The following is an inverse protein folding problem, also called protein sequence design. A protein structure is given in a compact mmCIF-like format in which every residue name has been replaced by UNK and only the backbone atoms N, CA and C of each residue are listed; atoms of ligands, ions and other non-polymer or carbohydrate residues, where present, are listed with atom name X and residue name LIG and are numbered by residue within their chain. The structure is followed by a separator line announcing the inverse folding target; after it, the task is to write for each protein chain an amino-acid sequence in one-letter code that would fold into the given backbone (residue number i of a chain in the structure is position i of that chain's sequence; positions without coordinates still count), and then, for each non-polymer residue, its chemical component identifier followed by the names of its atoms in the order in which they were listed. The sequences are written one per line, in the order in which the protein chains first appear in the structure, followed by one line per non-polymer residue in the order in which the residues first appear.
data_IF_830659680969
#
_entry.id   IF_830659680969
#
_cell.length_a   1.000
_cell.length_b   1.000
_cell.length_c   1.000
_cell.angle_alpha   90.00
_cell.angle_beta   90.00
_cell.angle_gamma   90.00
#
_symmetry.space_group_name_H-M   'P 1'
#
loop_
_entity.id
_entity.type
_entity.pdbx_description
1 polymer ?
#
# COMPACT_ATOMS: atom_id res chain seq x y z
N UNK A 1 -9.55 17.09 -5.38
CA UNK A 1 -9.24 18.19 -4.99
C UNK A 1 -8.58 18.25 -3.40
N UNK A 2 -7.81 17.33 -2.94
CA UNK A 2 -7.14 17.93 -1.18
C UNK A 2 -7.07 19.00 -1.01
N UNK A 3 -7.95 19.28 -0.18
CA UNK A 3 -8.37 20.99 0.17
C UNK A 3 -6.69 20.84 0.92
N UNK A 4 -6.30 22.24 0.57
CA UNK A 4 -4.81 22.79 1.51
C UNK A 4 -5.18 22.35 3.02
N UNK A 5 -5.87 22.61 3.40
CA UNK A 5 -5.97 21.96 4.76
C UNK A 5 -5.69 20.94 5.61
N UNK A 6 -6.06 20.14 4.35
CA UNK A 6 -5.43 18.65 5.27
C UNK A 6 -4.23 18.07 4.43
N UNK A 7 -3.13 18.77 3.98
CA UNK A 7 -2.15 18.79 3.91
C UNK A 7 -1.38 18.90 5.80
N UNK A 8 -1.67 19.20 6.36
CA UNK A 8 -1.36 19.40 7.59
C UNK A 8 -0.94 18.19 8.42
N UNK A 9 -1.79 17.14 8.08
CA UNK A 9 -2.44 16.02 8.71
C UNK A 9 -1.76 14.65 7.85
N UNK A 10 -1.05 15.03 6.53
CA UNK A 10 -0.76 13.70 5.52
C UNK A 10 0.68 13.14 6.93
N UNK A 11 0.36 11.87 7.04
CA UNK A 11 1.46 10.71 7.57
C UNK A 11 2.22 9.62 6.80
N UNK A 12 2.99 9.48 6.86
CA UNK A 12 3.63 8.43 6.38
C UNK A 12 4.18 7.02 7.53
N UNK A 13 3.50 5.86 7.45
CA UNK A 13 3.56 4.85 7.89
C UNK A 13 4.32 3.59 7.42
N UNK A 14 4.87 2.91 8.30
CA UNK A 14 5.91 1.12 7.80
C UNK A 14 5.27 0.54 8.47
N UNK A 15 4.89 -0.74 8.34
CA UNK A 15 4.55 -1.76 8.55
C UNK A 15 5.83 -3.32 8.58
N UNK A 16 6.19 -3.59 9.78
CA UNK A 16 7.11 -4.57 9.83
C UNK A 16 6.84 -5.72 9.66
N UNK A 17 7.91 -6.86 9.30
CA UNK A 17 7.13 -8.12 9.54
C UNK A 17 6.88 -8.67 10.87
N UNK A 18 7.19 -8.31 11.96
CA UNK A 18 6.60 -8.28 13.29
C UNK A 18 4.79 -7.89 13.48
N UNK A 19 4.45 -7.10 12.81
CA UNK A 19 3.21 -6.33 12.66
C UNK A 19 3.02 -5.13 13.61
N UNK A 20 4.49 -4.49 13.68
CA UNK A 20 4.73 -2.83 14.31
C UNK A 20 4.67 -2.12 13.35
N UNK A 21 3.70 -1.02 13.52
CA UNK A 21 3.24 -0.25 12.67
C UNK A 21 3.61 1.21 13.08
N UNK A 22 4.64 2.18 12.46
CA UNK A 22 5.48 3.12 12.94
C UNK A 22 5.71 4.11 11.82
N UNK A 23 5.04 5.36 12.40
CA UNK A 23 5.16 6.91 11.51
C UNK A 23 6.81 6.94 11.52
N UNK A 24 6.69 7.72 10.52
CA UNK A 24 8.37 7.95 10.01
C UNK A 24 8.57 9.36 9.07
N UNK A 25 9.82 9.96 9.13
CA UNK A 25 9.71 10.61 7.91
C UNK A 25 9.08 12.30 7.65
N UNK A 26 9.56 13.28 6.90
CA UNK A 26 8.85 14.61 6.95
C UNK A 26 7.84 14.47 5.85
N UNK A 27 6.79 15.03 5.70
CA UNK A 27 6.08 15.26 4.85
C UNK A 27 6.38 16.93 3.96
N UNK A 28 7.11 16.74 2.89
CA UNK A 28 7.18 17.69 1.74
C UNK A 28 5.73 18.21 1.34
N UNK A 29 5.04 19.05 1.57
CA UNK A 29 3.65 19.95 0.88
C UNK A 29 4.04 20.57 -0.24
N UNK A 30 5.28 21.11 -0.66
CA UNK A 30 5.32 21.94 -1.48
C UNK A 30 5.41 21.01 -3.18
N UNK A 31 4.35 21.12 -3.97
CA UNK A 31 4.44 20.87 -5.47
C UNK A 31 5.53 20.70 -6.09
N UNK A 32 6.27 20.24 -6.89
CA UNK A 32 7.30 20.06 -7.12
C UNK A 32 7.74 21.08 -8.22
N UNK A 33 8.31 22.61 -8.64
CA UNK A 33 8.41 23.25 -9.51
C UNK A 33 8.23 22.64 -10.87
N UNK A 34 8.65 21.79 -11.17
CA UNK A 34 8.16 20.95 -12.66
C UNK A 34 7.35 19.37 -12.67
N UNK A 35 6.33 19.31 -13.40
CA UNK A 35 5.84 18.02 -13.12
C UNK A 35 6.51 16.80 -13.33
N UNK A 36 5.92 16.47 -12.52
CA UNK A 36 7.13 15.01 -12.02
C UNK A 36 6.05 13.64 -12.59
N UNK A 37 6.60 13.32 -13.45
CA UNK A 37 5.72 12.07 -14.52
C UNK A 37 6.08 10.44 -14.17
N UNK A 38 4.88 9.57 -15.02
CA UNK A 38 5.70 8.32 -14.50
C UNK A 38 6.50 7.84 -14.69
N UNK A 39 7.33 7.98 -16.08
CA UNK A 39 8.48 7.52 -16.58
C UNK A 39 9.24 7.91 -15.44
N UNK A 40 9.22 8.85 -15.42
CA UNK A 40 10.68 9.84 -14.63
C UNK A 40 10.68 8.82 -13.12
N UNK A 41 9.40 8.86 -12.16
CA UNK A 41 9.04 7.94 -10.96
C UNK A 41 9.46 6.37 -11.55
N UNK A 42 9.25 5.99 -12.41
CA UNK A 42 9.87 4.51 -12.85
C UNK A 42 11.04 4.42 -12.54
N UNK A 43 12.04 5.56 -13.47
CA UNK A 43 13.49 5.32 -13.91
C UNK A 43 13.67 5.75 -12.32
N UNK A 44 13.57 6.60 -11.32
CA UNK A 44 14.21 7.01 -9.96
C UNK A 44 13.83 5.82 -8.87
N UNK A 45 12.80 5.09 -8.97
CA UNK A 45 12.65 3.84 -8.86
C UNK A 45 13.59 2.74 -9.14
N UNK A 46 14.26 2.70 -10.38
CA UNK A 46 14.65 1.85 -10.97
C UNK A 46 16.16 1.85 -9.71
N UNK A 47 16.75 3.16 -10.07
CA UNK A 47 17.89 3.51 -9.47
C UNK A 47 17.94 3.17 -7.56
N UNK A 48 17.08 3.22 -6.55
CA UNK A 48 16.51 2.86 -5.62
C UNK A 48 16.72 1.33 -5.57
N UNK A 49 16.23 0.79 -6.55
CA UNK A 49 16.02 -0.53 -6.09
C UNK A 49 17.14 -1.29 -6.87
N UNK A 50 17.79 -0.84 -7.20
CA UNK A 50 19.30 -1.18 -7.42
C UNK A 50 20.48 -1.22 -6.40
N UNK A 51 20.20 0.09 -5.71
CA UNK A 51 21.34 0.14 -4.72
C UNK A 51 20.61 -0.40 -2.94
N UNK A 52 19.19 -0.60 -2.87
CA UNK A 52 19.39 -0.84 -1.80
C UNK A 52 18.39 -2.03 -1.73
N UNK A 53 18.50 -3.01 -0.70
CA UNK A 53 18.15 -4.24 -0.81
C UNK A 53 17.31 -4.31 0.29
N UNK A 54 17.44 -3.69 1.55
CA UNK A 54 16.29 -3.67 2.61
C UNK A 54 14.96 -3.08 2.30
N UNK A 55 14.28 -3.78 2.53
CA UNK A 55 12.81 -3.79 1.97
C UNK A 55 12.36 -2.39 2.94
N UNK A 56 12.73 -1.81 4.08
CA UNK A 56 12.07 -0.63 5.09
C UNK A 56 13.15 0.23 4.59
N UNK A 57 13.72 0.27 4.37
CA UNK A 57 14.94 1.56 3.72
C UNK A 57 14.42 2.05 2.47
N UNK A 58 14.42 0.69 1.46
CA UNK A 58 13.96 0.91 0.02
C UNK A 58 12.29 1.81 0.24
N UNK A 59 11.61 1.02 1.24
CA UNK A 59 9.80 1.77 1.36
C UNK A 59 10.05 3.20 1.51
N UNK A 60 11.21 3.45 2.82
CA UNK A 60 11.22 5.06 3.07
C UNK A 60 11.66 5.96 2.15
N UNK A 61 12.46 5.38 1.29
CA UNK A 61 13.42 5.94 0.20
C UNK A 61 11.43 6.40 -1.26
N UNK A 62 11.20 5.09 -1.05
CA UNK A 62 9.98 5.53 -2.54
C UNK A 62 9.03 6.43 -2.18
N UNK A 63 8.88 6.05 -1.02
CA UNK A 63 7.52 7.00 -0.23
C UNK A 63 7.60 8.29 -0.84
N UNK A 64 8.36 9.37 -0.65
CA UNK A 64 8.00 10.99 -1.23
C UNK A 64 8.11 10.54 -2.49
N UNK A 65 8.63 9.73 -3.46
CA UNK A 65 8.34 10.05 -4.80
C UNK A 65 6.85 9.62 -5.09
N UNK A 66 6.45 8.55 -4.24
CA UNK A 66 5.11 8.56 -4.46
C UNK A 66 4.20 9.26 -4.54
N UNK A 67 4.09 10.13 -3.14
CA UNK A 67 3.86 11.61 -2.94
C UNK A 67 4.09 12.86 -3.87
N UNK A 68 5.35 12.70 -4.33
CA UNK A 68 5.70 13.78 -6.09
C UNK A 68 4.43 13.31 -6.53
N UNK A 69 4.47 12.55 -7.33
CA UNK A 69 3.84 11.71 -8.35
C UNK A 69 2.68 12.00 -7.69
N UNK A 70 1.72 11.41 -6.80
CA UNK A 70 0.59 12.00 -6.64
C UNK A 70 0.22 13.28 -6.97
N UNK A 71 1.20 14.48 -6.33
CA UNK A 71 0.66 15.73 -6.29
C UNK A 71 0.75 15.92 -7.64
N UNK A 72 1.81 16.06 -8.21
CA UNK A 72 2.13 16.34 -10.00
C UNK A 72 1.67 15.99 -10.49
N UNK A 73 0.49 14.76 -10.48
CA UNK A 73 -0.29 13.80 -12.02
C UNK A 73 -1.61 13.48 -11.19
N UNK A 74 -2.44 14.81 -10.42
CA UNK A 74 -3.87 14.35 -9.63
C UNK A 74 -4.82 13.23 -10.87
N UNK A 75 -4.38 13.45 -12.14
CA UNK A 75 -5.04 12.85 -13.27
C UNK A 75 -5.10 11.27 -12.72
N UNK A 76 -3.70 10.62 -11.74
CA UNK A 76 -3.53 9.36 -11.69
C UNK A 76 -4.96 9.10 -10.48
N UNK A 77 -5.26 10.12 -10.21
CA UNK A 77 -6.80 9.63 -8.95
C UNK A 77 -7.33 9.50 -9.86
N UNK A 78 -7.65 9.60 -10.73
CA UNK A 78 -9.07 9.14 -11.43
C UNK A 78 -8.94 8.07 -12.26
N UNK A 79 -8.07 7.52 -12.57
CA UNK A 79 -7.48 6.06 -13.07
C UNK A 79 -7.77 4.84 -12.03
N UNK A 80 -9.12 5.13 -11.81
CA UNK A 80 -9.39 3.81 -11.03
C UNK A 80 -10.95 2.97 -11.65
N UNK A 81 -11.17 1.56 -11.36
CA UNK A 81 -12.50 1.22 -11.86
C UNK A 81 -13.84 1.06 -10.15
N UNK A 82 -14.68 1.33 -10.78
CA UNK A 82 -16.02 0.80 -9.72
C UNK A 82 -15.67 -0.27 -8.79
N UNK A 83 -15.58 -0.61 -7.76
CA UNK A 83 -15.93 -1.50 -6.87
C UNK A 83 -16.56 -2.94 -7.81
N UNK A 84 -15.84 -4.04 -7.80
CA UNK A 84 -17.00 -4.93 -8.56
C UNK A 84 -17.92 -5.52 -7.68
N UNK A 85 -19.48 -5.88 -7.61
CA UNK A 85 -20.57 -6.31 -7.06
C UNK A 85 -20.27 -7.37 -6.59
N UNK A 86 -19.56 -7.92 -7.75
CA UNK A 86 -19.24 -9.44 -6.66
C UNK A 86 -18.44 -9.71 -5.73
N UNK A 87 -17.16 -8.68 -6.19
CA UNK A 87 -15.50 -8.81 -5.37
C UNK A 87 -15.48 -8.09 -4.27
N UNK A 88 -16.88 -7.01 -4.30
CA UNK A 88 -16.34 -6.00 -3.28
C UNK A 88 -15.09 -5.03 -3.74
N UNK A 89 -14.37 -5.15 -4.64
CA UNK A 89 -13.24 -4.80 -4.99
C UNK A 89 -12.77 -4.50 -6.59
N UNK A 90 -11.84 -3.30 -6.96
CA UNK A 90 -11.48 -3.67 -8.22
C UNK A 90 -9.89 -3.22 -8.24
N UNK A 91 -9.49 -3.44 -9.50
CA UNK A 91 -7.81 -3.08 -9.74
C UNK A 91 -7.42 -2.58 -11.27
N UNK A 92 -7.30 -1.38 -11.42
CA UNK A 92 -7.01 -1.10 -12.45
C UNK A 92 -4.96 -0.79 -12.54
N UNK A 93 -4.64 -1.65 -13.76
CA UNK A 93 -3.06 -1.63 -13.43
C UNK A 93 -2.97 -0.09 -14.08
N UNK A 94 -1.82 0.50 -13.78
CA UNK A 94 -1.68 1.77 -14.79
C UNK A 94 -0.25 1.38 -15.38
N UNK A 95 0.90 0.38 -14.33
CA UNK A 95 1.89 -0.02 -15.27
C UNK A 95 2.37 -1.67 -14.48
N UNK A 96 2.67 -2.35 -15.54
CA UNK A 96 3.16 -3.98 -15.41
C UNK A 96 3.65 -4.48 -16.60
N UNK A 97 4.80 -4.81 -16.28
CA UNK A 97 5.50 -5.10 -17.10
C UNK A 97 6.19 -6.52 -16.56
N UNK A 98 6.35 -7.69 -17.88
CA UNK A 98 7.01 -8.73 -17.78
C UNK A 98 8.43 -8.67 -16.90
N UNK A 99 8.98 -9.36 -16.32
CA UNK A 99 10.20 -9.28 -15.38
C UNK A 99 10.77 -8.03 -14.91
N UNK A 100 10.07 -7.18 -14.88
CA UNK A 100 10.12 -5.82 -14.36
C UNK A 100 9.49 -5.78 -12.59
N UNK A 101 10.61 -5.64 -11.71
CA UNK A 101 10.19 -5.68 -10.72
C UNK A 101 9.55 -4.74 -9.77
N UNK A 102 8.06 -4.08 -10.48
CA UNK A 102 7.59 -3.41 -9.96
C UNK A 102 5.66 -3.44 -11.19
N UNK A 103 4.92 -3.93 -9.76
CA UNK A 103 3.57 -3.31 -10.53
C UNK A 103 3.25 -2.09 -9.94
N UNK A 104 2.50 -1.11 -10.47
CA UNK A 104 1.46 0.01 -10.05
C UNK A 104 -0.06 0.03 -10.48
N UNK A 105 -0.40 0.10 -9.77
CA UNK A 105 -2.24 -0.06 -9.63
C UNK A 105 -2.47 0.52 -8.87
N UNK A 106 -4.63 0.77 -9.32
CA UNK A 106 -5.10 1.76 -8.43
C UNK A 106 -6.06 0.81 -8.00
N UNK A 107 -7.01 0.74 -6.65
CA UNK A 107 -7.11 -0.22 -6.38
C UNK A 107 -8.48 0.63 -5.71
N UNK A 108 -9.82 -0.25 -5.53
CA UNK A 108 -11.00 0.52 -5.19
C UNK A 108 -11.66 -0.89 -4.33
N UNK A 109 -11.83 -0.30 -3.13
CA UNK A 109 -12.86 -1.44 -2.36
C UNK A 109 -14.35 -0.51 -1.98
N UNK A 110 -15.26 -1.49 -2.19
CA UNK A 110 -16.55 -1.08 -1.60
C UNK A 110 -16.35 -0.63 -0.01
N UNK A 111 -17.75 -0.02 0.09
CA UNK A 111 -18.16 -0.34 1.55
C UNK A 111 -19.04 -1.46 2.18
N UNK A 112 -18.25 -1.61 3.54
CA UNK A 112 -18.64 -3.36 4.17
C UNK A 112 -17.38 -4.01 3.99
N UNK A 113 -16.74 -3.94 2.58
CA UNK A 113 -16.20 -5.02 1.71
C UNK A 113 -15.02 -5.43 2.84
N UNK A 114 -14.38 -6.65 2.98
CA UNK A 114 -12.81 -6.54 3.48
C UNK A 114 -12.03 -7.13 2.71
N UNK A 115 -10.82 -7.07 2.60
CA UNK A 115 -9.46 -7.85 2.20
C UNK A 115 -9.49 -9.28 3.03
N UNK A 116 -8.74 -10.80 2.11
CA UNK A 116 -8.57 -11.28 3.06
C UNK A 116 -7.43 -10.57 3.95
N UNK A 117 -7.15 -11.59 5.19
CA UNK A 117 -5.70 -11.51 6.02
C UNK A 117 -4.81 -12.22 5.34
N UNK A 118 -3.47 -11.64 4.63
CA UNK A 118 -2.72 -12.12 3.87
C UNK A 118 -1.37 -11.07 4.15
N UNK A 119 -0.01 -11.82 3.46
CA UNK A 119 1.17 -11.07 3.30
C UNK A 119 0.92 -11.01 1.73
N UNK A 120 1.73 -9.82 1.05
CA UNK A 120 2.34 -9.66 0.02
C UNK A 120 3.26 -10.76 -0.13
N UNK A 121 4.02 -11.06 0.05
CA UNK A 121 5.49 -11.82 -0.33
C UNK A 121 6.51 -10.75 -0.96
N UNK A 122 6.62 -9.60 -1.07
CA UNK A 122 7.48 -8.43 -1.35
C UNK A 122 6.75 -7.46 -0.70
N UNK A 123 7.90 -6.32 -0.66
CA UNK A 123 7.45 -4.82 -0.33
C UNK A 123 6.76 -4.08 -1.02
N UNK A 124 5.96 -3.53 -0.44
CA UNK A 124 4.07 -2.62 -0.47
C UNK A 124 4.50 -1.43 -0.31
N UNK A 125 3.73 -0.34 -0.97
CA UNK A 125 3.47 0.86 -0.74
C UNK A 125 1.42 1.26 -0.96
N UNK A 126 0.97 1.75 -0.01
CA UNK A 126 -0.10 1.91 -0.14
C UNK A 126 -0.84 3.44 -0.27
N UNK A 127 -0.89 4.36 -0.94
CA UNK A 127 -1.27 5.28 -0.76
C UNK A 127 -2.76 5.74 -1.05
N UNK A 128 -3.55 6.74 0.02
CA UNK A 128 -4.74 6.56 0.22
C UNK A 128 -5.23 7.86 -0.99
N UNK A 129 -6.17 7.78 -1.23
CA UNK A 129 -6.34 8.59 -2.26
C UNK A 129 -7.85 9.54 -2.05
N UNK A 130 -8.93 8.53 -1.81
CA UNK A 130 -10.35 8.57 -1.45
C UNK A 130 -10.79 7.38 -0.24
N UNK A 131 -12.08 8.06 0.15
CA UNK A 131 -12.55 7.31 1.66
C UNK A 131 -10.84 7.08 2.42
N UNK A 132 -11.57 6.49 3.53
CA UNK A 132 -10.82 6.15 4.62
C UNK A 132 -10.72 4.71 4.85
N UNK A 133 -9.85 4.09 5.04
CA UNK A 133 -9.95 2.49 5.84
C UNK A 133 -8.98 1.92 6.80
N UNK A 134 -9.36 1.37 7.71
CA UNK A 134 -8.90 0.17 8.47
C UNK A 134 -8.05 -0.41 7.88
N UNK A 135 -6.73 -0.62 8.64
CA UNK A 135 -5.78 -1.62 8.33
C UNK A 135 -5.44 -2.14 9.44
N UNK A 136 -5.96 -3.65 9.95
CA UNK A 136 -5.37 -4.55 10.94
C UNK A 136 -4.06 -5.29 10.97
N UNK A 137 -3.26 -5.91 11.81
CA UNK A 137 -2.02 -6.02 11.35
C UNK A 137 -1.77 -7.27 11.85
N UNK A 138 -1.29 -8.49 11.78
CA UNK A 138 -0.83 -9.16 12.72
C UNK A 138 1.04 -9.76 12.40
N UNK A 139 1.27 -10.37 13.54
CA UNK A 139 2.53 -10.97 12.81
C UNK A 139 2.73 -12.18 12.92
N UNK A 140 3.47 -12.77 12.40
CA UNK A 140 3.77 -14.12 12.39
C UNK A 140 4.56 -14.64 13.47
N UNK A 141 4.58 -16.05 13.52
CA UNK A 141 5.21 -16.93 14.52
C UNK A 141 6.62 -16.95 13.81
N UNK A 142 7.77 -16.98 14.84
CA UNK A 142 9.04 -17.10 14.22
C UNK A 142 9.38 -18.31 13.45
N UNK A 143 8.68 -19.25 14.84
CA UNK A 143 9.21 -20.73 14.20
C UNK A 143 8.17 -21.25 13.52
N UNK A 144 7.21 -20.98 12.78
CA UNK A 144 5.63 -21.21 11.93
C UNK A 144 5.29 -20.06 11.62
N UNK A 145 5.32 -19.87 10.20
CA UNK A 145 4.87 -18.34 9.62
C UNK A 145 3.85 -18.82 9.63
N UNK A 146 2.79 -20.10 9.73
CA UNK A 146 1.39 -20.20 9.15
C UNK A 146 0.28 -19.97 10.65
N UNK A 147 0.68 -19.63 11.59
CA UNK A 147 0.46 -19.12 12.61
C UNK A 147 0.87 -17.18 12.54
N UNK A 148 -0.41 -16.75 13.04
CA UNK A 148 -0.18 -15.47 13.08
C UNK A 148 -0.61 -14.53 14.67
N UNK A 149 -0.46 -13.75 14.74
CA UNK A 149 -0.76 -13.13 16.24
C UNK A 149 -1.27 -11.68 16.00
N UNK A 150 -2.26 -10.98 16.75
CA UNK A 150 -2.86 -9.92 16.52
C UNK A 150 -1.37 -8.95 16.97
N UNK A 151 -1.29 -8.23 16.17
CA UNK A 151 -0.09 -6.90 16.08
C UNK A 151 -0.66 -5.57 16.78
N UNK A 152 -1.53 -5.12 15.75
CA UNK A 152 -2.43 -3.41 15.92
C UNK A 152 -3.03 -2.92 15.02
N UNK A 153 -3.18 -1.79 14.51
CA UNK A 153 -4.50 -1.21 13.77
C UNK A 153 -3.88 0.04 13.80
N UNK A 154 -4.29 0.37 12.40
CA UNK A 154 -4.04 1.95 11.39
C UNK A 154 -5.12 2.25 10.67
N UNK A 155 -5.67 3.37 11.05
CA UNK A 155 -6.74 4.26 10.23
C UNK A 155 -5.91 4.76 8.94
N UNK A 156 -6.10 5.08 7.81
CA UNK A 156 -5.53 5.83 6.62
C UNK A 156 -6.69 6.63 6.50
N UNK A 157 -6.27 8.11 6.40
CA UNK A 157 -7.21 8.86 5.54
C UNK A 157 -6.38 9.68 4.04
N UNK A 158 -7.23 10.25 3.58
CA UNK A 158 -6.97 10.34 2.01
C UNK A 158 -5.76 11.68 2.12
N UNK A 159 -4.52 11.11 1.90
CA UNK A 159 -3.11 11.58 1.68
C UNK A 159 -1.99 11.00 2.72
N UNK A 160 -2.39 10.19 3.43
CA UNK A 160 -1.89 9.15 3.89
C UNK A 160 -1.05 7.87 2.96
N UNK A 161 0.48 7.44 3.46
CA UNK A 161 1.02 6.68 2.87
C UNK A 161 1.33 5.43 3.80
N UNK A 162 1.24 4.63 3.54
CA UNK A 162 1.96 3.23 4.35
C UNK A 162 2.48 2.34 3.29
N UNK A 163 3.70 1.82 4.06
CA UNK A 163 4.69 1.12 3.54
C UNK A 163 4.70 -0.66 4.31
N UNK A 164 5.19 -1.51 3.49
CA UNK A 164 4.81 -2.88 4.13
C UNK A 164 6.49 -3.19 4.13
N UNK A 165 7.18 -4.05 4.59
CA UNK A 165 8.01 -5.32 4.89
C UNK A 165 7.10 -6.70 3.66
N UNK A 166 8.02 -7.15 3.38
CA UNK A 166 7.56 -8.56 2.96
C UNK A 166 6.90 -9.16 3.23
N UNK A 167 6.79 -9.72 4.66
CA UNK A 167 6.41 -10.47 5.21
C UNK A 167 4.84 -10.25 6.81
N UNK A 168 4.51 -8.55 5.98
CA UNK A 168 3.87 -7.86 6.63
C UNK A 168 2.40 -8.42 6.52
N UNK A 169 2.04 -8.87 7.33
CA UNK A 169 0.85 -9.51 7.63
C UNK A 169 -0.35 -8.59 7.66
N UNK A 170 -1.55 -8.61 6.82
CA UNK A 170 -2.52 -7.34 6.94
C UNK A 170 -3.93 -7.86 6.29
N UNK A 171 -5.11 -6.60 7.02
CA UNK A 171 -6.28 -6.84 6.01
C UNK A 171 -7.07 -5.43 6.03
N UNK A 172 -7.29 -4.90 5.04
CA UNK A 172 -7.81 -4.06 5.15
C UNK A 172 -9.41 -3.65 4.96
N UNK A 173 -9.71 -3.28 5.75
CA UNK A 173 -11.17 -2.76 5.78
C UNK A 173 -11.99 -1.12 5.67
N UNK A 174 -12.48 -1.01 4.38
CA UNK A 174 -13.01 0.34 4.47
C UNK A 174 -13.97 1.03 5.24
N UNK A 175 -13.90 2.59 5.37
CA UNK A 175 -14.99 2.68 6.91
C UNK A 175 -15.84 3.84 6.12
N UNK A 176 -17.10 4.20 6.79
CA UNK A 176 -17.81 5.04 5.73
C UNK A 176 -18.89 4.17 5.00
N UNK A 177 -19.18 4.95 4.43
CA UNK A 177 -20.49 4.59 3.08
C UNK A 177 -20.07 4.84 1.63
N UNK A 178 -18.90 5.44 1.48
CA UNK A 178 -18.14 5.47 0.18
C UNK A 178 -17.01 4.84 0.03
N UNK A 179 -16.66 4.14 -1.14
CA UNK A 179 -15.40 3.28 -1.69
C UNK A 179 -14.99 4.00 -1.18
N UNK A 180 -13.24 3.19 -1.00
CA UNK A 180 -11.98 3.86 -0.84
C UNK A 180 -11.23 3.47 -1.60
N UNK A 181 -9.92 4.66 -2.02
CA UNK A 181 -9.66 4.72 -3.21
C UNK A 181 -8.12 4.70 -3.15
N UNK A 182 -6.74 3.85 -3.75
CA UNK A 182 -5.89 3.93 -3.55
C UNK A 182 -4.99 4.03 -4.36
N UNK A 183 -4.02 4.17 -4.43
CA UNK A 183 -2.25 4.10 -5.11
C UNK A 183 -1.46 3.04 -4.67
N UNK A 184 -0.92 2.02 -5.22
CA UNK A 184 -0.64 0.53 -5.12
C UNK A 184 0.58 0.70 -5.92
N UNK A 185 1.73 0.18 -4.87
CA UNK A 185 3.12 -0.21 -5.79
C UNK A 185 3.80 -1.32 -4.86
N UNK A 186 3.56 -2.99 -5.41
CA UNK A 186 4.63 -3.41 -5.17
C UNK A 186 5.21 -4.38 -5.98
N UNK A 187 7.04 -4.81 -5.34
CA UNK A 187 7.44 -5.47 -5.65
C UNK A 187 7.39 -6.79 -6.49
N UNK A 188 8.14 -7.48 -7.00
CA UNK A 188 8.10 -8.68 -7.18
C UNK A 188 7.60 -10.31 -6.30
N UNK A 189 6.47 -10.63 -6.34
CA UNK A 189 6.15 -11.68 -5.39
C UNK A 189 6.89 -12.58 -5.03
N UNK A 190 7.14 -12.96 -4.19
CA UNK A 190 7.10 -14.34 -3.66
C UNK A 190 6.16 -15.33 -4.01
N UNK A 191 6.15 -15.58 -4.92
CA UNK A 191 4.88 -16.73 -4.68
C UNK A 191 5.04 -18.01 -3.64
N UNK A 192 5.82 -18.43 -3.82
CA UNK A 192 5.59 -19.80 -2.35
C UNK A 192 5.85 -19.19 -0.36
N UNK A 193 5.68 -17.73 -0.73
CA UNK A 193 5.79 -17.32 0.83
C UNK A 193 4.21 -16.47 1.00
N UNK A 194 3.43 -16.36 0.00
CA UNK A 194 2.53 -15.36 -0.07
C UNK A 194 1.46 -16.14 0.80
N UNK A 195 1.03 -15.75 1.65
CA UNK A 195 -0.25 -16.59 2.58
C UNK A 195 -1.11 -15.63 2.39
N UNK A 196 -2.74 -16.39 2.75
CA UNK A 196 -3.73 -15.99 3.42
C UNK A 196 -4.59 -16.88 4.43
N UNK A 197 -5.03 -15.99 5.38
CA UNK A 197 -5.11 -16.75 6.61
C UNK A 197 -7.09 -17.10 6.72
N UNK A 198 -7.14 -17.93 7.57
CA UNK A 198 -8.98 -17.63 7.75
C UNK A 198 -9.15 -16.83 8.72
N UNK A 199 -9.75 -15.61 8.90
CA UNK A 199 -10.19 -14.92 10.07
C UNK A 199 -10.74 -15.34 10.85
N UNK A 200 -11.52 -16.86 11.31
CA UNK A 200 -11.52 -17.34 11.90
C UNK A 200 -10.87 -18.07 13.09
N UNK A 201 -10.34 -19.56 12.20
CA UNK A 201 -8.85 -20.26 12.93
C UNK A 201 -7.72 -19.47 12.82
N UNK A 202 -7.35 -18.68 11.95
CA UNK A 202 -6.10 -17.87 11.47
C UNK A 202 -5.39 -19.09 10.86
N UNK A 203 -5.56 -20.36 10.02
CA UNK A 203 -5.03 -20.83 9.35
C UNK A 203 -4.65 -20.37 7.93
N UNK A 204 -3.20 -20.55 8.13
CA UNK A 204 -3.06 -20.08 6.96
C UNK A 204 -2.85 -21.01 5.30
N UNK A 205 -2.99 -20.62 4.26
CA UNK A 205 -2.94 -21.12 2.88
C UNK A 205 -2.54 -20.41 1.98
N UNK A 206 -1.86 -21.16 1.04
CA UNK A 206 -1.30 -20.16 -0.15
C UNK A 206 -1.91 -19.38 -1.01
N UNK A 207 -1.78 -18.04 -0.82
CA UNK A 207 -2.52 -17.04 -2.02
C UNK A 207 -3.06 -17.31 -3.22
#
# INVERSE_FOLDING_TARGET
MIARSRLLFMKNWLVYDDGSCVEFGTIETEPPKQTYRMYRFLTEMEDILAQESDDAKRVQAIIPLVRKLLISSYWLQLEYKQPSEKTGWSVNFLYREHEYPITVQMVAWAPGSKSKIHNHATWGIVAMVGGSEKNTFWRQQADNPTEILPAGEQILEPGDIIGFTSNAVHQVAPLGDEPTISFNLYGITDKPSRYQYDPKTLAASHF
#
